data_IF_137670352215
#
_entry.id   IF_137670352215
#
_cell.length_a   1.000
_cell.length_b   1.000
_cell.length_c   1.000
_cell.angle_alpha   90.00
_cell.angle_beta   90.00
_cell.angle_gamma   90.00
#
_symmetry.space_group_name_H-M   'P 1'
#
loop_
_entity.id
_entity.type
_entity.pdbx_description
1 polymer ?
#
# COMPACT_ATOMS: atom_id res chain seq x y z
N UNK A 1 2.68 3.68 -13.86
CA UNK A 1 2.73 4.50 -12.64
C UNK A 1 1.78 4.22 -11.96
N UNK A 2 2.10 3.39 -10.85
CA UNK A 2 1.04 2.74 -9.88
C UNK A 2 1.04 3.35 -8.10
N UNK A 3 0.52 3.17 -7.44
CA UNK A 3 0.39 4.12 -6.00
C UNK A 3 -0.02 3.45 -4.69
N UNK A 4 0.46 3.50 -4.08
CA UNK A 4 -0.46 3.09 -2.83
C UNK A 4 0.00 4.35 -1.56
N UNK A 5 -1.04 4.76 -1.08
CA UNK A 5 -1.45 5.85 -0.37
C UNK A 5 -1.68 5.15 1.08
N UNK A 6 -1.32 5.43 1.98
CA UNK A 6 -1.77 5.34 3.71
C UNK A 6 -2.21 6.31 4.53
N UNK A 7 -3.26 6.52 5.01
CA UNK A 7 -3.57 7.37 5.70
C UNK A 7 -3.98 7.04 7.47
N UNK A 8 -2.94 7.12 7.68
CA UNK A 8 -2.53 6.77 9.14
C UNK A 8 -2.33 8.14 10.32
N UNK A 9 -4.06 7.48 11.42
CA UNK A 9 -4.34 8.48 12.59
C UNK A 9 -4.40 9.93 12.40
N UNK A 10 -4.38 10.42 10.80
CA UNK A 10 -4.46 11.80 10.49
C UNK A 10 -3.18 12.17 9.78
N UNK A 11 -2.16 11.29 9.82
CA UNK A 11 -1.19 11.57 8.75
C UNK A 11 -1.61 11.03 7.51
N UNK A 12 -0.39 11.38 6.80
CA UNK A 12 -0.78 11.03 4.97
C UNK A 12 0.46 10.78 4.39
N UNK A 13 1.06 9.67 3.62
CA UNK A 13 1.69 9.48 2.97
C UNK A 13 1.30 8.81 1.31
N UNK A 14 1.81 9.25 0.63
CA UNK A 14 1.86 8.81 -0.89
C UNK A 14 3.34 7.88 -1.62
N UNK A 15 2.80 6.62 -1.90
CA UNK A 15 4.13 5.91 -1.91
C UNK A 15 4.04 5.43 -3.78
N UNK A 16 4.22 6.18 -4.19
CA UNK A 16 4.17 6.19 -6.00
C UNK A 16 5.25 5.28 -6.02
N UNK A 17 5.20 3.81 -6.72
CA UNK A 17 5.99 2.76 -7.63
C UNK A 17 6.07 2.95 -8.85
N UNK A 18 6.67 3.42 -9.09
CA UNK A 18 7.93 3.07 -10.78
C UNK A 18 7.52 1.93 -11.46
N UNK A 19 6.93 1.81 -13.13
CA UNK A 19 6.91 0.64 -13.36
C UNK A 19 8.29 -0.24 -13.22
N UNK A 20 9.33 0.48 -13.76
CA UNK A 20 10.19 -0.14 -13.58
C UNK A 20 10.68 -0.82 -12.13
N UNK A 21 10.51 -0.30 -11.39
CA UNK A 21 11.11 -1.06 -10.08
C UNK A 21 9.81 -1.92 -9.66
N UNK A 22 8.18 -2.24 -10.17
CA UNK A 22 7.35 -2.65 -10.00
C UNK A 22 7.67 -4.23 -10.56
N UNK A 23 8.52 -4.29 -11.93
CA UNK A 23 8.41 -5.01 -12.84
C UNK A 23 9.99 -5.59 -12.30
N UNK A 24 10.60 -4.85 -11.24
CA UNK A 24 12.05 -5.49 -10.83
C UNK A 24 11.85 -6.53 -10.13
N UNK A 25 10.97 -5.80 -8.86
CA UNK A 25 10.60 -6.71 -7.97
C UNK A 25 9.35 -7.93 -8.07
N UNK A 26 8.74 -7.80 -8.92
CA UNK A 26 7.85 -8.94 -9.36
C UNK A 26 8.39 -10.36 -9.80
N UNK A 27 10.13 -10.03 -10.46
CA UNK A 27 10.95 -10.90 -11.27
C UNK A 27 11.79 -11.95 -10.08
N UNK A 28 11.69 -11.29 -8.52
CA UNK A 28 12.23 -11.78 -7.25
C UNK A 28 11.50 -11.92 -6.23
N UNK A 29 9.64 -12.23 -6.68
CA UNK A 29 9.13 -12.22 -5.44
C UNK A 29 8.47 -13.02 -5.72
N UNK A 30 8.98 -14.49 -4.48
CA UNK A 30 8.77 -15.59 -4.67
C UNK A 30 6.54 -16.13 -4.67
N UNK A 31 6.55 -17.26 -5.56
CA UNK A 31 4.98 -17.08 -5.55
C UNK A 31 4.36 -17.41 -4.39
N UNK A 32 5.31 -18.30 -3.63
CA UNK A 32 4.74 -18.10 -1.95
C UNK A 32 4.34 -17.17 -1.27
N UNK A 33 4.72 -16.14 -1.36
CA UNK A 33 4.80 -14.61 -0.81
C UNK A 33 3.67 -13.81 -1.60
N UNK A 34 3.59 -13.99 -2.90
CA UNK A 34 2.68 -13.07 -3.55
C UNK A 34 1.20 -12.68 -2.81
N UNK A 35 0.62 -13.62 -1.94
CA UNK A 35 -0.78 -13.48 -0.97
C UNK A 35 -0.73 -13.70 0.12
N UNK A 36 0.76 -13.43 0.57
CA UNK A 36 0.98 -13.86 2.13
C UNK A 36 0.34 -12.63 2.81
N UNK A 37 -0.53 -12.79 4.05
CA UNK A 37 -1.05 -12.39 5.05
C UNK A 37 0.39 -11.68 5.93
N UNK A 38 1.37 -12.29 6.53
CA UNK A 38 2.15 -12.10 7.39
C UNK A 38 2.54 -11.30 6.46
N UNK A 39 3.34 -11.31 5.68
CA UNK A 39 4.37 -10.35 4.47
C UNK A 39 2.88 -9.08 4.24
N UNK A 40 2.10 -8.80 3.94
CA UNK A 40 1.25 -7.96 4.04
C UNK A 40 1.33 -6.65 5.13
N UNK A 41 1.10 -7.43 6.32
CA UNK A 41 0.81 -7.13 7.65
C UNK A 41 2.79 -6.17 7.77
N UNK A 42 3.72 -7.10 7.29
CA UNK A 42 4.90 -6.62 7.43
C UNK A 42 5.15 -5.41 6.32
N UNK A 43 4.44 -5.77 5.24
CA UNK A 43 4.49 -4.62 4.67
C UNK A 43 3.89 -3.08 4.92
N UNK A 44 2.90 -3.60 5.51
CA UNK A 44 2.24 -2.50 5.93
C UNK A 44 3.25 -1.61 7.33
N UNK A 45 3.54 -2.27 8.36
CA UNK A 45 4.70 -2.02 9.28
C UNK A 45 5.46 -0.85 8.69
N UNK A 46 6.12 -1.10 7.67
CA UNK A 46 7.04 -0.93 7.20
C UNK A 46 6.30 0.96 6.70
N UNK A 47 5.09 1.01 5.94
CA UNK A 47 4.56 1.60 5.54
C UNK A 47 4.75 2.73 6.88
N UNK A 48 3.67 1.71 7.83
CA UNK A 48 3.57 2.76 9.24
C UNK A 48 4.37 3.68 9.31
N UNK A 49 5.46 2.77 9.65
CA UNK A 49 6.80 3.28 10.39
C UNK A 49 7.50 5.09 9.40
N UNK A 50 7.09 4.99 7.94
CA UNK A 50 7.56 5.97 7.32
C UNK A 50 6.21 7.17 7.69
N UNK A 51 5.22 6.79 7.48
CA UNK A 51 4.39 8.00 7.75
C UNK A 51 4.35 8.33 8.95
N UNK A 52 4.91 7.92 9.88
CA UNK A 52 4.68 8.49 11.26
C UNK A 52 6.05 8.93 11.66
N UNK A 53 7.09 8.94 10.72
CA UNK A 53 8.15 9.60 10.49
C UNK A 53 8.18 11.30 9.60
N UNK A 54 6.78 11.27 9.32
CA UNK A 54 6.50 12.55 8.42
C UNK A 54 7.21 12.17 6.63
N UNK A 55 6.42 12.55 6.26
CA UNK A 55 6.43 12.25 4.49
C UNK A 55 8.09 12.31 4.52
N UNK A 56 8.50 11.74 3.80
CA UNK A 56 10.01 11.31 3.10
C UNK A 56 10.30 12.17 2.24
N UNK A 57 11.25 12.92 1.97
CA UNK A 57 11.44 13.59 0.42
C UNK A 57 11.40 12.57 -0.50
N UNK A 58 12.46 11.63 -0.68
CA UNK A 58 11.49 10.53 -1.32
C UNK A 58 11.58 9.34 -0.51
N UNK A 59 10.77 8.53 -1.39
CA UNK A 59 10.40 7.21 -0.69
C UNK A 59 11.73 6.05 -0.43
N UNK A 60 11.76 5.59 0.65
CA UNK A 60 13.03 4.68 1.18
C UNK A 60 13.12 3.26 0.04
N UNK A 61 14.10 2.78 0.05
CA UNK A 61 13.76 1.71 -0.85
C UNK A 61 12.82 -0.27 -0.25
N UNK A 62 13.24 0.22 1.41
CA UNK A 62 12.05 -0.99 1.79
C UNK A 62 10.65 -0.36 2.34
N UNK A 63 10.34 0.99 2.20
CA UNK A 63 8.72 1.49 1.90
C UNK A 63 8.43 1.02 0.17
N UNK A 64 9.14 1.19 -0.52
CA UNK A 64 9.36 0.83 -2.16
C UNK A 64 8.95 -0.37 -2.00
N UNK A 65 9.20 -1.44 -1.75
CA UNK A 65 9.42 -2.83 -1.48
C UNK A 65 8.01 -3.28 -0.83
N UNK A 66 7.78 -2.28 -0.21
CA UNK A 66 6.54 -3.01 0.62
C UNK A 66 4.84 -2.11 0.22
N UNK A 67 5.63 -0.91 -0.13
CA UNK A 67 4.40 -0.53 -1.48
C UNK A 67 4.10 -1.16 -2.52
N UNK A 68 5.10 -1.73 -3.16
CA UNK A 68 5.04 -3.07 -4.30
C UNK A 68 4.31 -4.21 -3.76
N UNK A 69 4.68 -4.61 -2.79
CA UNK A 69 4.11 -6.13 -2.16
C UNK A 69 2.68 -5.98 -1.79
N UNK A 70 2.40 -5.01 -1.45
CA UNK A 70 0.89 -4.40 -0.76
C UNK A 70 0.27 -4.47 -2.14
N UNK A 71 0.59 -3.20 -2.94
CA UNK A 71 0.11 -3.35 -4.64
C UNK A 71 -0.18 -5.10 -5.27
N UNK A 72 0.70 -5.57 -5.24
CA UNK A 72 0.69 -6.42 -5.64
C UNK A 72 -0.42 -7.87 -5.27
N UNK A 73 -0.35 -8.30 -3.87
CA UNK A 73 -0.94 -8.19 -2.96
C UNK A 73 -2.74 -8.27 -3.31
N UNK A 74 -3.04 -7.13 -3.86
CA UNK A 74 -4.54 -7.15 -3.75
C UNK A 74 -4.44 -7.03 -5.54
N UNK A 75 -3.75 -6.43 -6.11
CA UNK A 75 -4.25 -6.20 -7.68
C UNK A 75 -4.30 -7.71 -8.49
N UNK A 76 -3.55 -9.15 -7.88
CA UNK A 76 -3.26 -9.90 -8.49
C UNK A 76 -3.67 -11.15 -8.32
N UNK A 77 -4.67 -11.07 -6.44
CA UNK A 77 -5.46 -11.48 -5.55
C UNK A 77 -6.43 -12.52 -7.08
N UNK A 78 -6.34 -14.03 -6.80
CA UNK A 78 -7.10 -14.91 -7.71
C UNK A 78 -8.11 -15.04 -6.91
N UNK A 79 -8.59 -14.56 -5.62
CA UNK A 79 -9.88 -14.30 -4.86
C UNK A 79 -10.67 -12.87 -5.39
N UNK A 80 -11.74 -12.82 -5.90
CA UNK A 80 -12.35 -11.01 -5.78
C UNK A 80 -12.62 -10.28 -5.28
N UNK A 81 -12.56 -11.41 -3.78
CA UNK A 81 -13.18 -10.39 -2.28
C UNK A 81 -11.66 -9.57 -1.95
N UNK A 82 -10.25 -10.46 -2.14
CA UNK A 82 -9.45 -9.51 -1.90
C UNK A 82 -9.16 -9.08 -3.29
N UNK A 83 -9.48 -8.94 -4.04
CA UNK A 83 -8.81 -8.03 -5.46
C UNK A 83 -9.54 -6.79 -5.42
N UNK A 84 -8.23 -5.79 -5.34
CA UNK A 84 -8.45 -4.07 -5.56
C UNK A 84 -7.90 -3.92 -7.07
N UNK A 85 -8.89 -3.44 -7.30
CA UNK A 85 -8.02 -2.55 -8.57
C UNK A 85 -7.56 -1.02 -8.74
N UNK A 86 -6.64 -1.01 -9.65
CA UNK A 86 -6.27 0.30 -9.38
C UNK A 86 -4.48 0.88 -8.04
N UNK A 87 -4.75 1.77 -8.53
CA UNK A 87 -4.66 2.30 -6.80
C UNK A 87 -4.89 2.24 -5.81
N UNK A 88 -4.14 1.92 -4.85
CA UNK A 88 -4.57 1.35 -3.45
C UNK A 88 -4.15 2.13 -2.32
N UNK A 89 -5.43 2.37 -0.97
CA UNK A 89 -5.39 3.36 -0.04
C UNK A 89 -5.79 2.59 1.17
N UNK A 90 -4.70 2.62 1.99
CA UNK A 90 -4.57 1.67 3.28
C UNK A 90 -5.36 3.26 3.90
N UNK A 91 -6.17 2.60 4.88
CA UNK A 91 -7.06 3.70 5.74
C UNK A 91 -6.68 2.80 7.48
N UNK A 92 -5.57 3.48 8.40
CA UNK A 92 -6.31 3.33 9.33
C UNK A 92 -6.45 4.41 10.40
N UNK A 93 -7.80 4.55 10.71
CA UNK A 93 -8.07 5.62 11.28
C UNK A 93 -8.01 6.53 12.40
N UNK A 94 -7.07 5.68 13.45
CA UNK A 94 -6.89 5.78 14.35
C UNK A 94 -4.98 6.03 14.85
N UNK A 95 -4.48 5.35 13.85
CA UNK A 95 -2.89 5.17 13.67
C UNK A 95 -2.74 4.13 14.60
N UNK A 96 -3.14 2.99 14.81
CA UNK A 96 -2.56 2.15 15.93
C UNK A 96 -2.52 0.98 15.59
N UNK A 97 -2.75 0.85 14.14
CA UNK A 97 -2.60 -0.85 13.92
C UNK A 97 -3.56 -1.52 14.05
N UNK A 98 -4.95 -1.27 14.76
CA UNK A 98 -6.01 -2.20 15.28
C UNK A 98 -7.12 -2.14 14.07
N UNK A 99 -7.30 -1.00 13.54
CA UNK A 99 -8.42 -1.09 12.49
C UNK A 99 -7.55 -0.84 10.95
N UNK A 100 -7.39 -1.58 10.24
CA UNK A 100 -6.89 -1.69 8.48
C UNK A 100 -8.31 -1.84 7.98
N UNK A 101 -8.29 -0.92 6.79
CA UNK A 101 -9.32 -1.28 5.61
C UNK A 101 -8.20 -0.76 4.76
N UNK A 102 -8.49 -1.98 3.26
CA UNK A 102 -7.80 -1.57 2.21
C UNK A 102 -9.06 -1.25 1.10
N UNK A 103 -9.08 -0.40 0.03
CA UNK A 103 -9.72 0.20 -0.78
C UNK A 103 -8.93 0.80 -2.07
N UNK A 104 -10.05 0.61 -3.03
CA UNK A 104 -9.67 0.98 -4.33
C UNK A 104 -9.22 3.01 -4.30
N UNK A 105 -8.49 3.84 -4.61
CA UNK A 105 -8.41 5.18 -4.65
C UNK A 105 -9.83 5.14 -5.47
N UNK A 106 -10.17 4.73 -6.04
CA UNK A 106 -11.47 4.78 -6.48
C UNK A 106 -12.84 4.70 -6.05
N UNK A 107 -12.85 3.64 -5.01
CA UNK A 107 -13.88 3.92 -4.48
C UNK A 107 -14.63 5.00 -2.96
N UNK A 108 -13.12 6.11 -3.16
CA UNK A 108 -12.86 7.31 -2.06
C UNK A 108 -14.39 8.13 -3.23
N UNK A 109 -15.37 8.42 -2.39
CA UNK A 109 -15.52 9.83 -3.21
C UNK A 109 -15.39 10.85 -1.98
N UNK A 110 -14.84 12.12 -2.50
CA UNK A 110 -13.76 12.96 -2.09
C UNK A 110 -15.20 14.03 -1.77
N UNK A 111 -16.06 14.50 -0.55
CA UNK A 111 -17.06 15.48 -0.52
C UNK A 111 -16.59 16.81 -1.57
N UNK A 112 -17.26 17.37 -1.98
CA UNK A 112 -17.11 18.37 -3.00
C UNK A 112 -16.14 19.54 -1.87
N UNK A 113 -15.21 20.15 -2.42
CA UNK A 113 -14.66 21.63 -1.51
C UNK A 113 -15.55 22.84 -1.25
N UNK A 114 -16.06 22.80 0.02
CA UNK A 114 -16.63 23.89 -0.04
C UNK A 114 -15.87 25.09 0.20
#
# INVERSE_FOLDING_TARGET
>A
MRKVIYYCGGDVADFPIPDDRFDDFVKHLKWEARHSEDDLAKARLVLEAVVKQGAPASVPPEALAAACFVWNYFNTHEEDEYYIEGDIIIIDLNGDGGTIEYASVNDIELAPAN
#
